data_IF_318689981945
#
_entry.id   IF_318689981945
#
_cell.length_a   1.000
_cell.length_b   1.000
_cell.length_c   1.000
_cell.angle_alpha   90.00
_cell.angle_beta   90.00
_cell.angle_gamma   90.00
#
_symmetry.space_group_name_H-M   'P 1'
#
loop_
_entity.id
_entity.type
_entity.pdbx_description
1 polymer ?
#
# COMPACT_ATOMS: atom_id res chain seq x y z
N UNK A 1 19.37 -9.53 9.44
CA UNK A 1 18.04 -9.40 9.53
C UNK A 1 17.89 -9.96 8.86
N UNK A 2 16.23 -9.78 9.78
CA UNK A 2 14.67 -11.09 9.98
C UNK A 2 14.84 -10.83 8.16
N UNK A 3 14.44 -11.64 7.21
CA UNK A 3 14.18 -11.47 5.74
C UNK A 3 12.69 -10.91 5.51
N UNK A 4 11.72 -11.32 6.44
CA UNK A 4 10.57 -11.01 6.27
C UNK A 4 10.13 -11.03 7.72
N UNK A 5 8.62 -10.52 8.30
CA UNK A 5 8.37 -10.00 9.38
C UNK A 5 6.70 -10.88 8.90
N UNK A 6 5.94 -10.88 10.04
CA UNK A 6 4.60 -11.71 10.08
C UNK A 6 3.28 -10.57 10.09
N UNK A 7 2.84 -10.54 9.38
CA UNK A 7 1.61 -9.72 9.57
C UNK A 7 0.38 -10.19 10.80
N UNK A 8 -0.15 -9.23 10.96
CA UNK A 8 -1.61 -9.92 11.94
C UNK A 8 -1.97 -10.88 11.12
N UNK A 9 -2.44 -10.88 9.82
CA UNK A 9 -3.17 -11.80 8.89
C UNK A 9 -2.56 -13.41 8.70
N UNK A 10 -1.30 -13.18 9.74
CA UNK A 10 -0.22 -14.43 9.22
C UNK A 10 0.53 -14.24 7.70
N UNK A 11 0.28 -13.34 7.18
CA UNK A 11 1.39 -13.45 5.65
C UNK A 11 2.57 -12.83 6.09
N UNK A 12 3.25 -12.98 5.59
CA UNK A 12 4.93 -12.63 5.94
C UNK A 12 5.25 -11.50 4.44
N UNK A 13 5.32 -10.18 5.08
CA UNK A 13 5.96 -9.30 4.18
C UNK A 13 7.48 -9.77 4.03
N UNK A 14 7.84 -9.25 2.71
CA UNK A 14 9.32 -9.16 2.80
C UNK A 14 10.20 -7.65 3.52
N UNK A 15 11.09 -7.95 4.61
CA UNK A 15 11.67 -7.12 5.04
C UNK A 15 12.34 -5.52 4.47
N UNK A 16 12.05 -5.95 2.70
CA UNK A 16 12.77 -4.73 2.21
C UNK A 16 12.18 -5.14 1.06
N UNK A 17 11.57 -4.34 0.40
CA UNK A 17 10.96 -3.79 -1.19
C UNK A 17 11.36 -2.78 -2.04
N UNK A 18 11.15 -2.54 -3.25
CA UNK A 18 11.11 -1.58 -4.05
C UNK A 18 10.32 -0.91 -3.91
N UNK A 19 10.93 0.44 -3.69
CA UNK A 19 9.77 1.76 -3.66
C UNK A 19 9.91 2.05 -5.24
N UNK A 20 8.63 2.40 -5.51
CA UNK A 20 8.55 2.49 -7.01
C UNK A 20 7.93 4.77 -7.33
N UNK A 21 8.14 4.85 -6.37
CA UNK A 21 7.67 6.68 -6.45
C UNK A 21 8.83 7.37 -7.02
N UNK A 22 8.74 8.41 -7.47
CA UNK A 22 9.40 9.57 -8.57
C UNK A 22 10.96 8.85 -9.52
N UNK A 23 10.21 7.45 -10.25
CA UNK A 23 11.27 7.02 -10.87
C UNK A 23 10.72 7.56 -12.21
N UNK A 24 12.34 7.63 -12.71
CA UNK A 24 11.82 8.47 -14.14
C UNK A 24 10.75 7.92 -15.36
N UNK A 25 9.68 8.22 -16.05
CA UNK A 25 8.76 7.78 -17.11
C UNK A 25 9.27 6.76 -17.93
N UNK A 26 9.25 5.32 -18.09
CA UNK A 26 10.01 4.54 -18.91
C UNK A 26 10.96 3.45 -18.34
N UNK A 27 11.71 3.79 -16.98
CA UNK A 27 12.50 3.22 -16.46
C UNK A 27 12.05 1.87 -15.45
N UNK A 28 10.72 2.56 -14.49
CA UNK A 28 10.26 1.37 -13.72
C UNK A 28 10.34 0.11 -14.17
N UNK A 29 9.88 -0.43 -14.90
CA UNK A 29 9.17 -1.85 -15.59
C UNK A 29 11.21 -2.30 -15.49
N UNK A 30 11.90 -1.80 -16.41
CA UNK A 30 13.28 -2.19 -15.88
C UNK A 30 13.94 -2.24 -14.31
N UNK A 31 13.52 -1.32 -13.64
CA UNK A 31 14.30 -1.43 -12.60
C UNK A 31 13.64 -2.54 -11.12
N UNK A 32 11.91 -2.61 -11.68
CA UNK A 32 11.19 -3.91 -11.04
C UNK A 32 11.90 -5.45 -11.63
N UNK A 33 11.99 -5.38 -13.44
CA UNK A 33 12.91 -6.77 -13.56
C UNK A 33 14.06 -7.12 -13.14
N UNK A 34 14.85 -5.93 -12.48
CA UNK A 34 15.99 -6.06 -12.42
C UNK A 34 16.08 -6.56 -10.36
N UNK A 35 15.34 -6.00 -10.03
CA UNK A 35 15.34 -6.08 -8.56
C UNK A 35 15.04 -7.29 -7.94
N UNK A 36 13.73 -7.85 -8.94
CA UNK A 36 13.23 -9.18 -9.11
C UNK A 36 14.27 -10.43 -9.06
N UNK A 37 14.98 -10.27 -10.45
CA UNK A 37 15.94 -10.99 -10.78
C UNK A 37 17.36 -10.49 -9.63
N UNK A 38 17.60 -9.48 -9.19
CA UNK A 38 18.44 -9.31 -7.95
C UNK A 38 17.96 -10.03 -6.80
N UNK A 39 16.68 -10.54 -6.29
CA UNK A 39 16.26 -11.43 -5.32
C UNK A 39 15.30 -10.63 -4.46
N UNK A 40 14.73 -9.75 -5.15
CA UNK A 40 13.70 -8.50 -4.14
C UNK A 40 12.72 -9.91 -4.42
N UNK A 41 11.25 -9.19 -3.61
CA UNK A 41 10.17 -10.33 -3.21
C UNK A 41 9.19 -9.20 -3.10
N UNK A 42 9.47 -7.94 -2.65
CA UNK A 42 8.56 -6.97 -2.62
C UNK A 42 8.38 -5.82 -3.38
N UNK A 43 7.18 -5.61 -4.16
CA UNK A 43 7.25 -3.88 -4.92
C UNK A 43 6.22 -3.05 -4.38
N UNK A 44 6.39 -1.78 -3.93
CA UNK A 44 5.56 -0.90 -3.08
C UNK A 44 5.26 0.03 -4.31
N UNK A 45 4.04 0.03 -5.00
CA UNK A 45 2.87 0.68 -5.87
C UNK A 45 2.56 2.10 -5.25
N UNK A 46 2.04 2.79 -5.51
CA UNK A 46 0.69 3.69 -5.97
C UNK A 46 0.38 3.98 -7.07
N UNK A 47 -1.45 4.24 -7.15
CA UNK A 47 -1.47 4.91 -8.57
C UNK A 47 -1.21 6.25 -8.47
N UNK A 48 -1.48 7.10 -7.77
CA UNK A 48 -0.56 8.29 -7.62
C UNK A 48 0.82 8.48 -8.57
N UNK A 49 1.76 7.45 -8.65
CA UNK A 49 2.82 7.74 -9.74
C UNK A 49 2.78 7.23 -10.78
N UNK A 50 1.61 6.98 -11.61
CA UNK A 50 1.11 6.91 -12.30
C UNK A 50 2.06 6.32 -13.63
N UNK A 51 2.27 4.75 -12.84
CA UNK A 51 3.25 3.81 -13.14
C UNK A 51 3.04 2.81 -13.08
N UNK A 52 2.17 2.30 -12.76
CA UNK A 52 1.37 1.39 -12.62
C UNK A 52 0.89 0.11 -13.56
N UNK A 53 1.07 0.67 -14.81
CA UNK A 53 0.80 0.04 -16.13
C UNK A 53 2.17 -0.37 -16.50
N UNK A 54 3.48 0.64 -16.34
CA UNK A 54 4.35 -0.16 -16.47
C UNK A 54 5.04 -1.19 -16.01
N UNK A 55 4.55 -1.60 -15.01
CA UNK A 55 5.08 -2.21 -13.52
C UNK A 55 4.58 -3.45 -13.56
N UNK A 56 3.06 -3.81 -14.42
CA UNK A 56 2.11 -4.51 -14.69
C UNK A 56 2.51 -5.48 -16.00
N UNK A 57 3.30 -4.99 -16.89
CA UNK A 57 4.04 -5.09 -17.93
C UNK A 57 5.29 -5.97 -17.68
N UNK A 58 5.99 -5.16 -16.80
CA UNK A 58 7.09 -5.50 -16.12
C UNK A 58 7.19 -7.56 -15.40
N UNK A 59 5.89 -7.18 -14.43
CA UNK A 59 5.17 -8.20 -13.91
C UNK A 59 4.82 -9.49 -14.86
N UNK A 60 4.35 -9.29 -15.58
CA UNK A 60 3.37 -10.13 -16.64
C UNK A 60 4.48 -10.90 -17.52
N UNK A 61 5.32 -10.24 -17.87
CA UNK A 61 6.84 -10.53 -18.25
C UNK A 61 7.77 -11.31 -17.53
N UNK A 62 7.80 -11.21 -16.29
CA UNK A 62 8.53 -11.87 -15.51
C UNK A 62 7.93 -13.63 -14.93
N UNK A 63 6.31 -13.33 -15.33
CA UNK A 63 5.76 -14.32 -15.14
C UNK A 63 6.00 -15.44 -16.47
N UNK A 64 5.94 -15.16 -17.39
CA UNK A 64 5.45 -15.26 -18.72
C UNK A 64 7.19 -15.91 -19.05
N UNK A 65 8.47 -15.18 -18.77
CA UNK A 65 9.61 -15.58 -18.46
C UNK A 65 10.00 -16.60 -17.13
N UNK A 66 9.58 -17.28 -16.42
CA UNK A 66 9.52 -18.16 -15.16
C UNK A 66 10.50 -17.72 -14.61
N UNK A 67 10.63 -16.73 -14.08
CA UNK A 67 11.44 -15.95 -13.21
C UNK A 67 11.11 -16.05 -11.52
N UNK A 68 9.97 -15.96 -11.62
CA UNK A 68 8.89 -16.05 -10.52
C UNK A 68 7.81 -16.36 -10.64
N UNK A 69 6.99 -16.75 -10.05
CA UNK A 69 5.30 -17.16 -9.71
C UNK A 69 4.87 -15.81 -8.91
N UNK A 70 3.80 -15.51 -9.03
CA UNK A 70 2.96 -14.68 -8.68
C UNK A 70 2.74 -14.27 -6.88
N UNK A 71 2.66 -15.97 -6.65
CA UNK A 71 2.69 -16.22 -4.88
C UNK A 71 3.80 -16.08 -4.44
N UNK A 72 4.95 -16.00 -5.28
CA UNK A 72 6.71 -15.98 -4.53
C UNK A 72 6.67 -13.86 -4.24
N UNK A 73 6.17 -13.44 -4.81
CA UNK A 73 5.82 -11.73 -4.83
C UNK A 73 4.73 -11.63 -3.85
N UNK A 74 5.45 -10.20 -2.92
CA UNK A 74 4.60 -9.32 -1.89
C UNK A 74 4.14 -8.22 -2.94
N UNK A 75 3.18 -7.70 -3.55
CA UNK A 75 2.76 -6.79 -4.28
C UNK A 75 1.70 -5.49 -3.14
N UNK A 76 2.25 -4.57 -2.82
CA UNK A 76 1.22 -3.30 -2.49
C UNK A 76 0.82 -1.99 -3.24
N UNK A 77 -0.10 -1.93 -3.26
CA UNK A 77 -0.47 -0.08 -3.65
C UNK A 77 -1.37 0.22 -2.18
N UNK A 78 -2.04 1.38 -3.04
CA UNK A 78 -2.82 2.47 -2.01
C UNK A 78 -3.88 2.87 -3.22
N UNK A 79 -4.66 2.97 -1.79
CA UNK A 79 -6.39 4.02 -2.17
C UNK A 79 -5.84 5.76 -2.24
N UNK A 80 -6.07 6.03 -3.71
CA UNK A 80 -5.92 7.40 -3.68
C UNK A 80 -6.87 8.80 -3.15
N UNK A 81 -6.15 9.67 -2.61
CA UNK A 81 -7.14 10.44 -1.95
C UNK A 81 -8.76 11.03 -2.68
N UNK A 82 -8.67 10.83 -3.94
CA UNK A 82 -10.15 11.18 -4.62
C UNK A 82 -11.14 9.30 -4.80
N UNK A 83 -10.37 8.62 -3.97
CA UNK A 83 -11.25 7.35 -3.79
C UNK A 83 -11.78 6.84 -2.79
N UNK A 84 -11.99 7.83 -1.29
CA UNK A 84 -12.35 7.65 -0.14
C UNK A 84 -13.75 7.20 -0.10
N UNK A 85 -14.15 7.35 -0.62
CA UNK A 85 -16.20 7.57 -0.62
C UNK A 85 -16.16 5.97 -0.87
N UNK A 86 -16.89 4.86 -0.18
CA UNK A 86 -17.24 3.66 0.26
C UNK A 86 -17.61 3.15 -1.19
N UNK A 87 -18.44 3.84 -2.13
CA UNK A 87 -18.77 3.60 -3.17
C UNK A 87 -17.55 3.37 -4.86
N UNK A 88 -16.71 4.45 -4.13
CA UNK A 88 -14.98 4.21 -5.16
C UNK A 88 -13.93 3.80 -4.92
N UNK A 89 -13.54 3.13 -3.33
CA UNK A 89 -12.60 2.25 -2.62
C UNK A 89 -12.66 0.98 -3.66
N UNK A 90 -13.95 0.09 -4.31
CA UNK A 90 -13.72 -1.10 -5.17
C UNK A 90 -13.45 -0.47 -6.57
N UNK A 91 -14.03 0.60 -7.10
CA UNK A 91 -13.64 1.18 -8.33
C UNK A 91 -11.43 1.41 -8.27
N UNK A 92 -11.42 2.06 -7.22
CA UNK A 92 -10.21 2.21 -6.75
C UNK A 92 -8.67 1.25 -6.76
N UNK A 93 -9.29 0.07 -6.12
CA UNK A 93 -8.08 -1.11 -6.00
C UNK A 93 -8.44 -1.93 -7.49
N UNK A 94 -9.38 -1.89 -8.43
CA UNK A 94 -9.97 -2.87 -9.57
C UNK A 94 -9.53 -2.14 -10.86
N UNK A 95 -9.02 -0.66 -10.78
CA UNK A 95 -7.81 0.04 -11.63
C UNK A 95 -6.65 -0.16 -11.39
N UNK A 96 -6.22 -0.33 -10.16
CA UNK A 96 -4.88 -0.96 -9.78
C UNK A 96 -4.56 -2.07 -10.21
N UNK A 97 -5.33 -2.70 -10.23
CA UNK A 97 -5.37 -4.48 -10.38
C UNK A 97 -4.98 -4.51 -11.51
N UNK A 98 -6.22 -3.35 -12.41
CA UNK A 98 -6.12 -3.84 -14.02
C UNK A 98 -4.55 -3.51 -14.26
N UNK A 99 -4.33 -1.95 -14.14
CA UNK A 99 -2.86 -1.86 -14.53
C UNK A 99 -1.68 -2.45 -13.94
N UNK A 100 -1.69 -2.97 -12.99
CA UNK A 100 -0.45 -3.68 -12.88
C UNK A 100 -1.02 -5.56 -13.14
N UNK A 101 -1.94 -5.47 -14.03
CA UNK A 101 -2.34 -7.19 -14.20
C UNK A 101 -2.48 -8.21 -13.60
N UNK A 102 -2.94 -7.79 -12.60
CA UNK A 102 -2.78 -8.88 -11.16
C UNK A 102 -4.77 -8.87 -10.76
N UNK A 103 -4.97 -10.29 -10.26
CA UNK A 103 -6.15 -10.87 -9.46
C UNK A 103 -5.99 -9.84 -8.11
N UNK A 104 -5.28 -9.93 -7.66
CA UNK A 104 -5.38 -9.81 -5.71
C UNK A 104 -4.13 -8.58 -5.63
N UNK A 105 -4.34 -7.77 -4.46
CA UNK A 105 -2.62 -7.08 -4.41
C UNK A 105 -2.43 -8.18 -2.48
N UNK A 106 -1.26 -8.07 -2.25
CA UNK A 106 -0.96 -8.71 -1.01
C UNK A 106 -1.18 -7.42 0.20
N UNK A 107 -0.85 -6.42 -0.21
CA UNK A 107 -1.14 -5.15 0.95
C UNK A 107 -1.55 -3.94 -0.10
N UNK A 108 -3.10 -3.56 0.10
CA UNK A 108 -3.81 -2.18 -0.11
C UNK A 108 -3.81 -1.37 0.87
N UNK A 109 -3.47 -0.48 1.19
CA UNK A 109 -3.28 1.02 2.15
C UNK A 109 -4.16 2.63 1.71
N UNK A 110 -4.14 2.84 2.78
CA UNK A 110 -5.34 4.12 2.31
C UNK A 110 -3.79 4.92 2.16
N UNK A 111 -3.64 5.76 1.33
CA UNK A 111 -2.15 6.28 1.33
C UNK A 111 -2.21 7.11 2.05
N UNK A 112 -2.84 8.37 2.08
CA UNK A 112 -3.04 9.24 3.61
C UNK A 112 -3.78 9.49 4.23
N UNK A 113 -4.42 10.27 5.11
CA UNK A 113 -5.40 10.60 6.02
C UNK A 113 -5.67 12.37 5.07
N UNK A 114 -6.11 11.74 3.61
CA UNK A 114 -6.25 13.09 2.91
C UNK A 114 -7.66 12.50 1.94
N UNK A 115 -8.42 13.33 2.06
CA UNK A 115 -9.67 12.89 1.06
C UNK A 115 -9.71 14.56 0.24
N UNK A 116 -10.09 14.33 -0.93
CA UNK A 116 -10.34 15.51 -2.16
C UNK A 116 -11.33 14.71 -3.34
N UNK A 117 -12.21 15.31 -3.42
CA UNK A 117 -13.52 15.10 -4.66
C UNK A 117 -12.74 13.89 -5.43
N UNK A 118 -13.40 13.54 -6.07
CA UNK A 118 -12.99 12.13 -7.27
C UNK A 118 -12.12 13.08 -8.42
N UNK A 119 -11.37 12.64 -8.73
CA UNK A 119 -10.90 13.22 -10.09
C UNK A 119 -10.25 14.76 -9.64
N UNK A 120 -10.27 15.15 -8.24
CA UNK A 120 -9.31 16.49 -8.07
C UNK A 120 -8.08 16.44 -7.80
N UNK A 121 -7.18 17.61 -7.89
CA UNK A 121 -5.97 17.75 -7.69
C UNK A 121 -5.65 18.23 -6.03
N UNK A 122 -4.98 17.71 -5.08
CA UNK A 122 -4.57 17.64 -3.92
C UNK A 122 -4.15 19.01 -3.68
N UNK A 123 -4.98 20.41 -3.46
CA UNK A 123 -4.88 21.55 -3.14
C UNK A 123 -5.62 21.72 -1.98
N UNK A 124 -5.46 22.90 -1.03
CA UNK A 124 -6.36 22.99 0.16
C UNK A 124 -7.66 23.22 -0.38
N UNK A 125 -8.26 23.92 -1.74
CA UNK A 125 -9.43 24.25 -2.07
C UNK A 125 -10.56 23.05 -2.39
N UNK A 126 -9.94 21.85 -2.24
CA UNK A 126 -10.12 20.65 -3.52
C UNK A 126 -10.27 19.40 -1.78
N UNK A 127 -9.55 19.90 -0.39
CA UNK A 127 -9.88 18.60 0.85
C UNK A 127 -11.50 18.74 0.84
N UNK A 128 -11.91 17.70 1.26
CA UNK A 128 -13.01 17.50 2.12
C UNK A 128 -12.73 16.66 3.05
N UNK A 129 -14.09 16.61 4.12
CA UNK A 129 -13.47 15.72 5.70
C UNK A 129 -13.10 14.18 4.89
N UNK A 130 -12.74 13.27 5.36
CA UNK A 130 -12.00 12.35 5.73
C UNK A 130 -13.45 11.53 6.67
N UNK A 131 -14.21 10.49 6.11
CA UNK A 131 -14.86 9.58 6.80
C UNK A 131 -14.04 8.34 7.08
N UNK A 132 -12.82 8.31 7.46
CA UNK A 132 -12.14 6.82 7.75
C UNK A 132 -13.07 6.03 8.50
N UNK A 133 -14.07 5.96 9.48
CA UNK A 133 -15.03 4.70 9.58
C UNK A 133 -15.54 4.04 8.10
N UNK A 134 -15.95 4.88 7.27
CA UNK A 134 -16.91 4.65 6.34
C UNK A 134 -15.82 4.03 4.94
N UNK A 135 -14.22 4.65 4.89
CA UNK A 135 -13.21 4.36 3.94
C UNK A 135 -12.83 2.61 4.11
N UNK A 136 -12.83 2.65 5.96
CA UNK A 136 -12.42 1.39 6.63
C UNK A 136 -13.26 0.50 6.33
N UNK A 137 -14.67 0.78 6.33
CA UNK A 137 -15.28 -0.41 6.53
C UNK A 137 -15.52 -1.02 5.05
N UNK A 138 -15.21 -0.72 3.60
CA UNK A 138 -15.00 -0.79 2.56
C UNK A 138 -14.06 -1.08 2.13
N UNK A 139 -12.72 -0.73 2.37
CA UNK A 139 -11.42 -2.02 2.99
C UNK A 139 -11.25 -3.00 3.18
N UNK A 140 -12.23 -3.35 4.15
CA UNK A 140 -12.59 -4.62 5.18
C UNK A 140 -13.45 -5.42 4.05
N UNK A 141 -14.42 -5.06 3.20
CA UNK A 141 -15.17 -5.57 1.62
C UNK A 141 -14.01 -5.95 1.31
N UNK A 142 -13.19 -5.26 0.81
CA UNK A 142 -11.76 -5.31 0.24
C UNK A 142 -10.88 -7.10 0.44
N UNK A 143 -11.06 -7.24 1.98
CA UNK A 143 -9.60 -8.16 2.55
C UNK A 143 -11.16 -9.40 2.21
N UNK A 144 -12.23 -9.27 2.81
CA UNK A 144 -13.21 -10.20 2.89
C UNK A 144 -13.46 -11.10 1.66
N UNK A 145 -13.45 -10.01 0.67
CA UNK A 145 -13.58 -10.65 -1.07
C UNK A 145 -11.89 -11.44 -1.21
N UNK A 146 -11.02 -10.93 -1.13
CA UNK A 146 -9.37 -11.61 -1.22
C UNK A 146 -9.15 -10.94 -2.11
N UNK A 147 -9.78 -9.51 -2.54
CA UNK A 147 -9.00 -8.64 -3.51
C UNK A 147 -7.74 -8.15 -3.43
N UNK A 148 -7.50 -7.61 -1.70
CA UNK A 148 -6.49 -7.31 -0.67
C UNK A 148 -6.49 -8.65 0.09
N UNK A 149 -5.10 -9.32 -0.08
CA UNK A 149 -4.80 -10.17 1.30
C UNK A 149 -4.74 -9.59 2.69
N UNK A 150 -4.06 -8.35 2.68
CA UNK A 150 -3.89 -7.23 3.32
C UNK A 150 -4.49 -6.13 3.22
N UNK A 151 -5.15 -5.45 4.41
CA UNK A 151 -5.53 -3.77 4.16
C UNK A 151 -4.49 -3.14 5.40
N UNK A 152 -4.33 -1.92 5.76
CA UNK A 152 -3.55 -0.83 6.19
C UNK A 152 -3.83 0.65 5.70
N UNK A 153 -2.83 1.27 6.44
CA UNK A 153 -2.97 3.09 6.16
C UNK A 153 -1.73 3.16 6.27
N UNK A 154 -1.22 4.36 5.53
CA UNK A 154 0.08 5.22 5.61
C UNK A 154 0.03 6.42 5.92
N UNK A 155 1.06 7.11 6.72
CA UNK A 155 0.89 8.42 7.13
C UNK A 155 0.10 8.85 8.18
N UNK A 156 -0.90 8.04 8.63
CA UNK A 156 -1.66 7.54 9.80
C UNK A 156 -0.39 7.89 11.46
N UNK A 157 -1.05 9.11 12.06
CA UNK A 157 -0.28 9.54 13.58
C UNK A 157 -1.05 8.58 14.79
N UNK A 158 -0.31 8.65 15.63
CA UNK A 158 -0.48 7.58 16.73
C UNK A 158 -2.50 8.09 16.78
N UNK A 159 -2.68 8.98 17.28
CA UNK A 159 -4.08 9.07 17.44
C UNK A 159 -4.36 8.86 16.41
N UNK A 160 -5.07 9.40 14.73
CA UNK A 160 -5.41 8.32 13.76
C UNK A 160 -5.52 7.06 14.03
N UNK A 161 -4.20 6.06 14.68
CA UNK A 161 -4.23 4.64 14.38
C UNK A 161 -5.49 4.66 15.70
N UNK A 162 -4.90 4.62 17.09
CA UNK A 162 -5.85 4.78 17.93
C UNK A 162 -7.35 4.80 17.66
N UNK A 163 -8.23 5.86 16.98
CA UNK A 163 -9.05 6.08 16.77
C UNK A 163 -9.67 4.71 16.16
N UNK A 164 -8.70 4.42 14.72
CA UNK A 164 -9.09 3.46 13.87
C UNK A 164 -8.78 2.20 14.29
N UNK A 165 -8.30 1.86 15.29
CA UNK A 165 -8.11 0.23 16.08
C UNK A 165 -9.43 0.16 16.85
N UNK A 166 -9.92 1.11 17.33
CA UNK A 166 -11.42 1.27 18.42
C UNK A 166 -12.39 0.85 17.55
N UNK A 167 -12.48 1.21 16.01
CA UNK A 167 -13.39 0.95 15.17
C UNK A 167 -13.87 -0.15 14.43
N UNK A 168 -12.10 -0.73 14.06
CA UNK A 168 -12.08 -1.41 13.27
C UNK A 168 -12.29 -3.17 13.48
N UNK A 169 -12.99 -3.65 12.77
CA UNK A 169 -13.10 -5.55 12.85
C UNK A 169 -11.88 -5.76 11.93
N UNK A 170 -11.63 -5.43 11.28
CA UNK A 170 -10.18 -5.90 10.35
C UNK A 170 -9.01 -4.78 11.13
N UNK A 171 -8.29 -5.66 12.40
CA UNK A 171 -7.06 -4.93 12.49
C UNK A 171 -6.14 -4.38 11.22
N UNK A 172 -5.92 -3.05 11.30
CA UNK A 172 -5.00 -2.67 9.95
C UNK A 172 -3.45 -3.61 10.13
N UNK A 173 -3.29 -4.27 9.02
CA UNK A 173 -2.00 -4.97 8.96
C UNK A 173 -0.77 -4.25 9.00
N UNK A 174 -0.41 -3.29 8.04
CA UNK A 174 0.66 -2.00 8.14
C UNK A 174 -0.04 -0.94 8.60
N UNK A 175 1.19 -0.25 8.98
CA UNK A 175 1.05 1.78 9.20
C UNK A 175 2.15 1.85 8.24
N UNK A 176 2.41 2.51 6.58
CA UNK A 176 3.14 3.18 6.15
C UNK A 176 3.60 4.54 6.51
N UNK A 177 4.79 4.78 6.70
CA UNK A 177 5.19 6.16 7.29
C UNK A 177 6.71 6.37 6.98
N UNK A 178 6.85 7.74 6.74
CA UNK A 178 8.07 8.23 6.78
C UNK A 178 9.17 7.70 8.16
N UNK A 179 10.25 6.83 8.72
CA UNK A 179 11.02 7.01 9.25
C UNK A 179 12.42 6.69 8.91
N UNK A 180 13.22 7.37 9.44
CA UNK A 180 14.94 7.23 9.30
C UNK A 180 15.80 8.07 10.44
N UNK A 181 17.11 8.14 10.94
CA UNK A 181 17.70 8.15 11.80
C UNK A 181 17.09 9.40 12.27
N UNK A 182 16.80 10.33 11.56
CA UNK A 182 16.66 11.74 11.84
C UNK A 182 15.05 11.88 12.47
N UNK A 183 14.12 10.38 11.99
CA UNK A 183 12.85 11.23 12.56
C UNK A 183 12.28 9.40 12.71
N UNK A 184 12.28 8.69 13.95
CA UNK A 184 12.65 7.72 14.72
C UNK A 184 11.32 7.08 14.62
N UNK A 185 9.72 7.95 14.82
CA UNK A 185 8.68 7.64 15.08
C UNK A 185 8.90 6.50 16.37
N UNK A 186 9.39 6.58 17.16
CA UNK A 186 9.33 5.87 18.17
C UNK A 186 8.33 5.15 18.58
N UNK A 187 7.39 6.58 19.01
CA UNK A 187 5.82 6.35 19.79
C UNK A 187 4.82 5.75 18.84
N UNK A 188 4.93 5.87 17.88
CA UNK A 188 4.37 4.91 16.70
C UNK A 188 4.59 3.80 16.41
N UNK A 189 5.46 3.33 16.40
CA UNK A 189 6.42 2.30 16.54
C UNK A 189 5.88 1.52 17.82
N UNK A 190 5.81 1.85 19.26
CA UNK A 190 5.20 1.55 20.01
C UNK A 190 3.62 0.83 20.48
N UNK A 191 3.56 2.10 19.85
CA UNK A 191 1.96 1.88 19.61
C UNK A 191 1.70 0.49 18.35
N UNK A 192 2.21 0.42 16.97
CA UNK A 192 1.81 -0.22 16.11
C UNK A 192 1.77 -1.88 16.61
N UNK A 193 3.80 -1.63 17.54
CA UNK A 193 3.91 -2.99 17.71
C UNK A 193 3.04 -3.89 18.92
N UNK A 194 2.54 -3.02 19.62
CA UNK A 194 1.61 -3.75 20.58
C UNK A 194 0.29 -3.79 20.67
N UNK A 195 -0.32 -2.82 19.09
CA UNK A 195 -1.51 -3.69 18.85
C UNK A 195 -1.24 -4.58 17.49
N UNK A 196 -0.14 -5.37 17.48
CA UNK A 196 0.15 -6.10 16.38
C UNK A 196 -0.01 -5.54 14.63
N UNK A 197 0.13 -4.28 14.97
CA UNK A 197 0.39 -3.29 13.15
C UNK A 197 1.77 -3.82 12.99
N UNK A 198 2.64 -3.86 11.77
CA UNK A 198 3.55 -4.05 11.33
C UNK A 198 3.80 -2.33 10.69
N UNK A 199 4.95 -1.83 11.44
CA UNK A 199 5.61 -0.07 10.41
C UNK A 199 6.20 -0.38 9.86
N UNK A 200 6.33 -0.13 8.45
CA UNK A 200 6.63 0.09 7.33
C UNK A 200 7.21 1.46 7.43
N UNK A 201 8.37 1.28 6.73
CA UNK A 201 9.16 2.79 6.49
C UNK A 201 9.11 2.60 5.01
N UNK A 202 8.86 4.12 4.75
CA UNK A 202 8.87 5.03 2.96
C UNK A 202 9.60 5.55 3.58
N UNK A 203 10.42 6.56 2.42
CA UNK A 203 10.93 7.68 1.90
C UNK A 203 10.32 8.83 1.17
N UNK A 204 9.18 8.75 1.02
CA UNK A 204 8.16 9.50 0.79
C UNK A 204 8.06 11.00 1.04
N UNK A 205 9.00 11.81 0.17
CA UNK A 205 8.50 12.96 0.84
C UNK A 205 7.56 13.60 0.04
N UNK A 206 6.26 13.35 0.54
CA UNK A 206 5.08 14.11 0.45
C UNK A 206 4.80 15.66 0.08
#
# INVERSE_FOLDING_TARGET
MAESFVLNTGARIPSVGLGTAKTEPGTVGEAVYAAIKAGYRHIDCAPAYRNEKEIGLALKKLFEDYVVKREDLFISSKLWSGNHAPEDVPEGIDTTLEDLQLEYLDLFLIHAPVRTNKGAVRTAENYITLDVPATWGAMEKLYDSGKARAIGVGNFSCKRMEDLLAIARVTPAVNQVESHPGWQQMKLRELCESNGVHLSVSFEHH
#
